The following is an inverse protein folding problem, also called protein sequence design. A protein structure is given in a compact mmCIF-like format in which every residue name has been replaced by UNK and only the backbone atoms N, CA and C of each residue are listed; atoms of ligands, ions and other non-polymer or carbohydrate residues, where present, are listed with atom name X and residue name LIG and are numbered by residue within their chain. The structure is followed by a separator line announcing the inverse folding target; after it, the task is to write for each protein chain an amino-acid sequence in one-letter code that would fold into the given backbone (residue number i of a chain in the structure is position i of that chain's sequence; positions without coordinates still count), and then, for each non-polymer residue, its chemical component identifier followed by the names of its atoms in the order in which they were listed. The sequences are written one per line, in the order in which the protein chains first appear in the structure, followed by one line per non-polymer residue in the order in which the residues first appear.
data_IF_991037016321
#
_entry.id   IF_991037016321
#
_cell.length_a   1.000
_cell.length_b   1.000
_cell.length_c   1.000
_cell.angle_alpha   90.00
_cell.angle_beta   90.00
_cell.angle_gamma   90.00
#
_symmetry.space_group_name_H-M   'P 1'
#
loop_
_entity.id
_entity.type
_entity.pdbx_description
1 polymer ?
#
# COMPACT_ATOMS: atom_id res chain seq x y z
N UNK A 1 24.26 9.72 2.81
CA UNK A 1 22.77 9.98 2.73
C UNK A 1 22.93 11.19 1.51
N UNK A 2 23.64 11.90 1.17
CA UNK A 2 23.57 12.82 0.07
C UNK A 2 23.29 12.02 -1.40
N UNK A 3 23.99 11.33 -1.22
CA UNK A 3 23.20 10.13 -2.98
C UNK A 3 21.79 9.82 -2.95
N UNK A 4 21.11 9.74 -1.46
CA UNK A 4 19.49 9.29 -1.82
C UNK A 4 18.88 10.41 -1.69
N UNK A 5 19.57 11.73 -1.40
CA UNK A 5 18.99 12.73 -1.18
C UNK A 5 17.64 12.85 -2.00
N UNK A 6 17.44 12.86 -3.37
CA UNK A 6 16.96 12.65 -4.15
C UNK A 6 16.40 11.25 -5.37
N UNK A 7 16.64 10.46 -4.69
CA UNK A 7 16.85 9.25 -5.33
C UNK A 7 16.09 7.86 -4.70
N UNK A 8 14.86 7.25 -5.11
CA UNK A 8 14.68 6.44 -4.56
C UNK A 8 15.11 4.86 -5.58
N UNK A 9 15.46 4.00 -5.22
CA UNK A 9 16.15 2.96 -5.53
C UNK A 9 15.40 1.77 -5.60
N UNK A 10 15.08 0.63 -6.51
CA UNK A 10 14.82 -0.57 -6.76
C UNK A 10 15.33 -1.52 -6.97
N UNK A 11 15.31 -2.61 -6.53
CA UNK A 11 15.79 -4.03 -6.83
C UNK A 11 15.12 -5.25 -7.40
N UNK A 12 15.48 -5.71 -8.27
CA UNK A 12 15.07 -6.88 -8.90
C UNK A 12 15.77 -8.44 -8.90
N UNK A 13 15.01 -9.37 -8.63
CA UNK A 13 15.50 -10.46 -8.90
C UNK A 13 15.28 -11.55 -7.93
N UNK A 14 15.83 -13.11 -8.16
CA UNK A 14 14.96 -13.62 -6.82
C UNK A 14 15.75 -13.83 -5.78
N UNK A 15 17.03 -13.44 -5.70
CA UNK A 15 17.69 -13.10 -4.41
C UNK A 15 17.02 -11.85 -3.42
N UNK A 16 16.94 -11.11 -3.82
CA UNK A 16 15.59 -10.05 -3.09
C UNK A 16 14.14 -10.38 -3.52
N UNK A 17 13.49 -10.73 -3.96
CA UNK A 17 12.56 -11.29 -4.04
C UNK A 17 12.01 -12.31 -5.26
N UNK A 18 11.61 -13.34 -5.56
CA UNK A 18 11.22 -13.89 -6.37
C UNK A 18 9.52 -13.04 -7.41
N UNK A 19 8.90 -12.74 -6.50
CA UNK A 19 7.43 -12.68 -7.20
C UNK A 19 7.07 -10.64 -6.74
N UNK A 20 7.99 -10.06 -6.32
CA UNK A 20 8.03 -8.81 -5.96
C UNK A 20 9.44 -8.08 -6.43
N UNK A 21 9.84 -6.63 -5.48
CA UNK A 21 11.08 -6.03 -5.45
C UNK A 21 11.81 -5.64 -3.89
N UNK A 22 13.11 -5.67 -3.90
CA UNK A 22 13.31 -5.01 -2.96
C UNK A 22 13.68 -3.27 -3.16
N UNK A 23 13.77 -2.89 -2.59
CA UNK A 23 13.84 -0.92 -2.52
C UNK A 23 14.93 -0.21 -1.03
N UNK A 24 14.85 0.84 -1.72
CA UNK A 24 15.75 1.95 -0.79
C UNK A 24 14.85 3.12 -1.27
N UNK A 25 14.27 3.67 -0.21
CA UNK A 25 13.23 4.85 -0.27
C UNK A 25 14.12 5.85 0.62
N UNK A 26 14.50 7.11 0.26
CA UNK A 26 14.93 8.40 1.45
C UNK A 26 13.46 8.59 1.92
N UNK A 27 14.07 9.25 3.27
CA UNK A 27 13.35 9.81 4.34
C UNK A 27 14.01 10.85 4.70
N UNK A 28 13.03 11.75 5.55
CA UNK A 28 13.93 13.41 5.88
C UNK A 28 15.09 12.76 6.11
N UNK A 29 15.20 12.36 7.53
CA UNK A 29 16.55 11.79 8.12
C UNK A 29 17.66 10.15 8.20
N UNK A 30 16.89 9.20 7.28
CA UNK A 30 17.33 7.97 6.98
C UNK A 30 16.94 7.53 5.72
N UNK A 31 17.28 6.40 5.42
CA UNK A 31 16.77 5.38 4.35
C UNK A 31 15.65 4.21 4.86
N UNK A 32 14.84 4.08 4.04
CA UNK A 32 14.21 2.57 4.31
C UNK A 32 14.64 1.61 3.59
N UNK A 33 15.15 0.47 3.87
CA UNK A 33 15.60 -0.30 2.64
C UNK A 33 15.04 -1.67 2.96
N UNK A 34 13.95 -2.07 2.35
CA UNK A 34 13.37 -3.07 2.28
C UNK A 34 12.86 -4.02 1.45
N UNK A 35 12.02 -5.40 1.70
CA UNK A 35 11.53 -6.25 0.36
C UNK A 35 10.51 -6.59 0.77
N UNK A 36 9.57 -7.21 -0.32
CA UNK A 36 8.51 -7.89 0.24
C UNK A 36 8.19 -9.20 -0.78
N UNK A 37 7.24 -9.90 -0.01
CA UNK A 37 6.74 -11.27 -1.25
C UNK A 37 5.47 -11.62 -0.68
N UNK A 38 4.83 -12.41 -1.71
CA UNK A 38 3.09 -12.42 -1.74
C UNK A 38 3.54 -14.28 -1.12
N UNK A 39 4.24 -14.73 -1.73
CA UNK A 39 4.35 -16.30 -1.45
C UNK A 39 5.46 -16.60 -0.83
N UNK A 40 6.34 -16.23 -0.56
CA UNK A 40 7.90 -16.75 -0.06
C UNK A 40 7.85 -15.99 1.49
N UNK A 41 6.77 -15.89 2.11
CA UNK A 41 6.44 -15.28 3.58
C UNK A 41 7.77 -15.76 4.44
N UNK A 42 8.01 -17.26 4.45
CA UNK A 42 9.24 -18.09 5.19
C UNK A 42 10.74 -17.45 4.89
N UNK A 43 11.04 -16.61 3.80
CA UNK A 43 12.28 -15.93 3.38
C UNK A 43 12.22 -14.58 3.48
N UNK A 44 11.10 -13.96 3.74
CA UNK A 44 11.69 -12.47 4.00
C UNK A 44 12.77 -12.36 4.67
N UNK A 45 13.20 -12.39 5.96
CA UNK A 45 14.46 -12.36 6.25
C UNK A 45 15.91 -12.14 5.44
N UNK A 46 15.89 -13.52 5.00
CA UNK A 46 17.10 -14.07 3.52
C UNK A 46 16.59 -12.74 2.57
N UNK A 47 15.77 -12.21 2.19
CA UNK A 47 15.33 -11.67 1.20
C UNK A 47 15.87 -10.17 1.10
N UNK A 48 15.47 -9.84 2.72
CA UNK A 48 16.22 -8.51 3.33
C UNK A 48 17.58 -8.28 3.42
N UNK A 49 18.02 -9.51 3.95
CA UNK A 49 19.45 -9.52 3.55
C UNK A 49 20.12 -9.32 2.46
N UNK A 50 19.92 -10.07 1.68
CA UNK A 50 19.98 -9.82 -0.19
C UNK A 50 19.65 -8.15 -0.43
N UNK A 51 18.47 -7.62 -0.04
CA UNK A 51 18.96 -6.15 -0.45
C UNK A 51 19.26 -5.63 0.19
N UNK A 52 19.75 -5.62 1.20
CA UNK A 52 20.74 -4.84 2.12
C UNK A 52 22.47 -4.92 1.29
N UNK A 53 22.69 -6.36 0.96
CA UNK A 53 24.06 -6.92 0.86
C UNK A 53 24.22 -6.07 -0.61
N UNK A 54 22.98 -5.62 -1.73
CA UNK A 54 23.08 -5.20 -2.44
C UNK A 54 23.23 -3.47 -2.73
N UNK A 55 22.69 -3.04 -1.83
CA UNK A 55 23.05 -1.52 -1.18
C UNK A 55 24.25 -1.31 -0.27
N UNK A 56 25.01 -2.28 0.22
CA UNK A 56 25.70 -1.99 0.74
C UNK A 56 26.54 -0.61 1.01
N UNK A 57 27.20 -0.40 0.11
CA UNK A 57 28.37 0.56 -0.28
C UNK A 57 27.91 1.99 -0.30
N UNK A 58 26.73 2.20 -0.38
CA UNK A 58 25.38 3.23 -0.71
C UNK A 58 25.35 3.64 0.83
N UNK A 59 24.83 2.32 1.78
CA UNK A 59 24.86 3.04 3.23
C UNK A 59 25.59 2.13 4.13
N UNK A 60 26.50 2.30 4.18
CA UNK A 60 28.09 2.21 4.77
C UNK A 60 28.31 3.48 5.70
N UNK A 61 28.59 2.79 7.27
CA UNK A 61 28.55 3.40 8.04
C UNK A 61 27.10 3.69 8.82
N UNK A 62 25.76 3.39 8.12
CA UNK A 62 24.58 3.33 9.08
C UNK A 62 24.46 2.53 9.82
N UNK A 63 23.47 2.83 10.75
CA UNK A 63 22.83 2.21 11.55
C UNK A 63 21.29 1.58 11.42
N UNK A 64 21.51 0.61 12.14
CA UNK A 64 19.54 -0.35 12.14
C UNK A 64 19.14 0.62 13.26
N UNK A 65 18.18 1.30 12.93
CA UNK A 65 17.19 2.05 13.73
C UNK A 65 15.85 1.34 14.10
N UNK A 66 15.87 0.25 13.42
CA UNK A 66 14.24 -0.52 13.31
C UNK A 66 14.11 -1.50 12.17
N UNK A 67 13.61 -2.44 12.43
CA UNK A 67 13.16 -3.19 11.92
C UNK A 67 11.49 -3.81 12.04
N UNK A 68 11.08 -4.01 10.93
CA UNK A 68 9.65 -4.16 10.94
C UNK A 68 9.25 -4.74 9.65
N UNK A 69 8.01 -5.38 9.72
CA UNK A 69 7.28 -6.10 8.48
C UNK A 69 5.86 -6.12 8.90
N UNK A 70 4.91 -5.86 7.43
CA UNK A 70 3.91 -5.62 8.05
C UNK A 70 3.15 -6.87 6.41
N UNK A 71 1.57 -7.01 6.62
CA UNK A 71 1.25 -7.58 5.78
C UNK A 71 0.57 -6.98 4.89
N UNK A 72 0.46 -7.15 3.26
CA UNK A 72 -0.11 -5.89 2.20
C UNK A 72 -1.19 -6.63 1.62
N UNK A 73 -2.44 -6.23 1.78
CA UNK A 73 -3.57 -6.64 1.45
C UNK A 73 -4.07 -6.32 0.07
N UNK A 74 -3.45 -6.98 -1.17
CA UNK A 74 -3.72 -7.14 -2.12
C UNK A 74 -5.11 -7.31 -2.61
N UNK A 75 -5.73 -8.12 -2.04
CA UNK A 75 -6.82 -8.72 -2.67
C UNK A 75 -8.20 -7.92 -1.81
N UNK A 76 -8.98 -7.46 -2.32
CA UNK A 76 -10.63 -6.35 -1.95
C UNK A 76 -11.39 -7.72 -1.19
N UNK A 77 -11.92 -7.16 -0.37
CA UNK A 77 -12.89 -8.18 0.78
C UNK A 77 -13.84 -8.46 -0.18
N UNK A 78 -13.92 -9.74 0.01
CA UNK A 78 -15.56 -9.98 -0.71
C UNK A 78 -17.08 -9.31 0.43
N UNK A 79 -16.46 -8.73 1.18
CA UNK A 79 -17.50 -7.89 1.78
C UNK A 79 -17.16 -6.58 2.30
N UNK A 80 -17.50 -5.61 1.66
CA UNK A 80 -16.76 -4.26 2.14
C UNK A 80 -17.84 -3.27 2.21
N UNK A 81 -19.36 -3.70 2.41
CA UNK A 81 -20.29 -2.40 2.77
C UNK A 81 -21.30 -3.52 3.15
N UNK A 82 -21.75 -3.00 4.71
CA UNK A 82 -23.03 -3.31 4.96
C UNK A 82 -23.64 -2.46 6.34
N UNK A 83 -24.95 -2.39 5.53
CA UNK A 83 -25.38 -1.36 6.52
C UNK A 83 -25.03 0.22 5.93
N UNK A 84 -24.86 0.79 6.75
CA UNK A 84 -24.25 2.06 7.08
C UNK A 84 -22.75 2.08 7.85
N UNK A 85 -21.91 0.68 7.19
CA UNK A 85 -20.49 0.61 7.44
C UNK A 85 -19.76 0.20 6.21
N UNK A 86 -18.97 1.29 5.25
CA UNK A 86 -18.40 0.99 4.71
C UNK A 86 -16.67 0.98 5.04
N UNK A 87 -15.90 -0.40 4.43
CA UNK A 87 -14.49 -0.55 4.74
C UNK A 87 -13.64 0.50 3.60
N UNK A 88 -12.51 0.91 4.00
CA UNK A 88 -11.52 1.90 2.66
C UNK A 88 -10.19 1.76 3.31
N UNK A 89 -9.55 1.17 2.39
CA UNK A 89 -8.04 1.52 2.03
C UNK A 89 -7.38 0.00 2.40
N UNK A 90 -6.49 -0.44 3.12
CA UNK A 90 -5.87 -1.59 3.61
C UNK A 90 -7.36 -1.96 4.17
N UNK A 91 -8.26 -1.68 5.08
CA UNK A 91 -9.26 -2.41 5.78
C UNK A 91 -10.16 -2.96 4.17
N UNK A 92 -10.59 -2.22 3.38
CA UNK A 92 -11.17 -3.03 2.24
C UNK A 92 -10.02 -3.85 1.19
N UNK A 93 -9.18 -3.43 1.08
CA UNK A 93 -8.30 -4.89 0.43
C UNK A 93 -7.69 -3.44 -0.90
N UNK A 94 -7.59 -2.14 -1.05
CA UNK A 94 -7.39 -1.95 -2.03
C UNK A 94 -5.68 -1.42 -2.28
N UNK A 95 -4.60 -2.25 -1.97
CA UNK A 95 -3.42 -2.26 -2.21
C UNK A 95 -3.31 -2.42 -3.69
N UNK A 96 -2.63 -2.15 -4.35
CA UNK A 96 -2.48 -2.63 -6.23
C UNK A 96 -1.90 -3.33 -5.97
N UNK A 97 -1.96 -4.49 -7.21
CA UNK A 97 -0.91 -5.70 -6.78
C UNK A 97 0.68 -4.73 -7.58
N UNK A 98 1.43 -5.72 -7.64
CA UNK A 98 2.70 -5.62 -8.13
C UNK A 98 3.40 -4.37 -7.44
N UNK A 99 2.79 -3.20 -7.00
CA UNK A 99 3.52 -2.36 -6.95
C UNK A 99 3.40 -1.70 -5.30
N UNK A 100 2.62 -2.77 -4.77
CA UNK A 100 2.44 -2.55 -3.49
C UNK A 100 2.10 -1.27 -2.96
N UNK A 101 1.33 -0.47 -3.85
CA UNK A 101 1.00 1.42 -3.80
C UNK A 101 -0.75 1.01 -3.25
N UNK A 102 -0.52 1.72 -1.98
CA UNK A 102 -1.39 1.47 -0.95
C UNK A 102 -1.83 2.69 -0.53
N UNK A 103 -1.15 4.04 -0.59
CA UNK A 103 -1.26 5.15 0.47
C UNK A 103 -2.36 6.35 -0.18
N UNK A 104 -1.77 6.00 -1.92
CA UNK A 104 -3.23 6.56 -2.46
C UNK A 104 -4.63 5.97 -2.43
N UNK A 105 -4.48 4.88 -2.74
CA UNK A 105 -6.06 4.26 -2.82
C UNK A 105 -6.43 4.05 -1.28
N UNK A 106 -5.82 4.02 -0.05
CA UNK A 106 -6.48 5.03 1.19
C UNK A 106 -7.03 6.07 0.97
N UNK A 107 -6.38 6.98 0.60
CA UNK A 107 -6.64 8.63 0.75
C UNK A 107 -7.83 8.83 -0.45
N UNK A 108 -7.47 8.00 -1.33
CA UNK A 108 -8.49 8.29 -2.53
C UNK A 108 -9.82 7.57 -2.31
N UNK A 109 -9.98 5.95 -1.94
CA UNK A 109 -10.89 5.58 -1.26
C UNK A 109 -12.04 5.81 -0.11
N UNK A 110 -11.01 6.67 0.89
CA UNK A 110 -11.47 7.16 1.80
C UNK A 110 -12.84 8.96 1.59
N UNK A 111 -11.69 9.19 0.57
CA UNK A 111 -12.60 10.81 -0.45
C UNK A 111 -13.46 10.09 -0.52
N UNK A 112 -13.73 9.44 -1.65
CA UNK A 112 -14.99 8.67 -2.24
C UNK A 112 -15.69 8.55 -1.72
N UNK A 113 -15.72 7.72 -0.24
CA UNK A 113 -16.94 7.17 0.83
C UNK A 113 -16.97 8.37 0.99
N UNK A 114 -16.15 9.52 1.84
CA UNK A 114 -16.72 10.47 2.24
C UNK A 114 -17.78 11.75 1.21
N UNK A 115 -17.51 11.52 -0.07
CA UNK A 115 -18.53 12.06 -0.91
C UNK A 115 -19.27 11.69 -0.77
N UNK A 116 -19.70 10.20 -1.15
CA UNK A 116 -21.05 9.63 -1.34
C UNK A 116 -21.78 9.88 -0.12
N UNK A 117 -20.98 9.63 0.91
CA UNK A 117 -22.42 9.98 2.38
C UNK A 117 -22.35 11.23 2.21
N UNK A 118 -21.58 12.22 1.79
CA UNK A 118 -22.61 13.81 1.89
C UNK A 118 -22.94 13.91 0.82
N UNK A 119 -23.23 13.37 -0.42
CA UNK A 119 -24.09 13.10 -1.09
C UNK A 119 -25.27 12.54 -0.90
N UNK A 120 -25.48 11.42 -0.69
CA UNK A 120 -26.54 10.67 -0.38
C UNK A 120 -27.13 11.02 1.14
N UNK A 121 -26.70 11.89 1.85
CA UNK A 121 -27.66 12.20 3.27
C UNK A 121 -28.20 13.61 2.57
N UNK A 122 -27.99 14.21 1.51
CA UNK A 122 -28.67 15.33 0.85
C UNK A 122 -27.87 16.40 1.60
N UNK A 123 -26.45 16.61 2.10
CA UNK A 123 -25.93 17.86 3.02
C UNK A 123 -26.31 17.43 4.37
N UNK A 124 -26.38 16.27 4.65
CA UNK A 124 -27.02 16.03 6.43
C UNK A 124 -28.56 16.05 6.58
N UNK A 125 -29.11 16.43 5.36
CA UNK A 125 -30.74 16.44 5.74
C UNK A 125 -31.39 15.04 5.49
N UNK A 126 -30.67 13.96 5.87
CA UNK A 126 -31.04 12.53 6.00
C UNK A 126 -30.18 11.56 6.25
N UNK A 127 -30.31 11.02 7.11
CA UNK A 127 -29.58 9.77 7.47
C UNK A 127 -29.66 8.95 5.90
N UNK A 128 -28.08 8.52 5.88
CA UNK A 128 -27.40 7.74 4.47
C UNK A 128 -27.65 6.03 4.86
N UNK A 129 -28.04 5.52 4.12
CA UNK A 129 -28.25 4.44 4.26
C UNK A 129 -27.30 3.41 3.12
N UNK A 130 -27.74 1.37 3.12
CA UNK A 130 -26.37 1.09 2.15
C UNK A 130 -26.51 1.53 0.81
N UNK A 131 -27.72 1.88 -0.14
CA UNK A 131 -27.98 2.01 -1.37
C UNK A 131 -27.23 3.24 -2.03
N UNK A 132 -26.98 4.29 -0.98
CA UNK A 132 -26.26 5.06 -1.00
C UNK A 132 -25.00 5.14 -0.95
N UNK A 133 -24.51 4.46 -0.09
CA UNK A 133 -23.30 3.77 -0.18
C UNK A 133 -22.60 2.71 -1.29
N UNK A 134 -23.39 2.12 -2.13
CA UNK A 134 -23.84 1.10 -3.04
C UNK A 134 -22.68 1.97 -4.27
N UNK A 135 -23.40 2.87 -4.51
CA UNK A 135 -22.61 4.08 -5.37
C UNK A 135 -20.87 3.80 -5.55
N UNK A 136 -20.61 4.49 -4.31
CA UNK A 136 -18.98 4.75 -4.14
C UNK A 136 -18.72 3.18 -4.76
N UNK A 137 -18.98 1.90 -4.39
CA UNK A 137 -17.92 1.06 -4.83
C UNK A 137 -18.19 0.41 -6.15
N UNK A 138 -19.40 1.08 -6.63
CA UNK A 138 -19.24 0.61 -8.73
C UNK A 138 -18.19 1.63 -9.23
N UNK A 139 -18.01 3.10 -8.78
CA UNK A 139 -17.33 3.83 -9.12
C UNK A 139 -15.73 3.25 -8.55
N UNK A 140 -15.53 3.02 -7.19
CA UNK A 140 -14.02 2.34 -7.03
C UNK A 140 -13.48 1.23 -7.79
N UNK A 141 -14.98 0.39 -8.05
CA UNK A 141 -14.31 -0.77 -8.45
C UNK A 141 -13.51 -0.21 -10.38
N UNK A 142 -14.50 0.45 -10.96
CA UNK A 142 -13.89 0.97 -12.13
C UNK A 142 -12.36 1.64 -12.10
N UNK A 143 -12.23 2.46 -10.87
CA UNK A 143 -11.32 3.37 -10.88
C UNK A 143 -9.89 2.18 -10.43
N UNK A 144 -10.27 1.02 -9.82
CA UNK A 144 -9.31 -0.03 -9.15
C UNK A 144 -8.41 -0.68 -10.70
N UNK A 145 -9.60 -0.89 -11.29
CA UNK A 145 -9.45 -2.29 -12.31
C UNK A 145 -8.49 -1.42 -13.63
N UNK A 146 -8.67 0.09 -13.64
CA UNK A 146 -8.07 1.11 -14.95
C UNK A 146 -6.94 1.22 -14.42
N UNK A 147 -6.54 0.56 -13.53
CA UNK A 147 -4.93 0.91 -12.83
C UNK A 147 -3.83 -0.17 -12.44
N UNK A 148 -4.65 -1.41 -12.87
CA UNK A 148 -3.93 -2.47 -12.60
C UNK A 148 -3.74 -3.60 -14.06
#
# INVERSE_FOLDING_TARGET
MVYYENLAEMYVGDDVSPDFYGWVFPKCDHVAVGTGTVTHKGDIKKFQLATRNRARDKILGGKIIRVEAHPIPEHPRPRRLLGRVALVGDAAGYVTKCSGEGIYFAAKSGRMCAEAIVEGSGNGKRMVDESDLRRYFGEMGQGILAYI
#
